data_IF_884046526869
#
_entry.id   IF_884046526869
#
_cell.length_a   1.000
_cell.length_b   1.000
_cell.length_c   1.000
_cell.angle_alpha   90.00
_cell.angle_beta   90.00
_cell.angle_gamma   90.00
#
_symmetry.space_group_name_H-M   'P 1'
#
loop_
_entity.id
_entity.type
_entity.pdbx_description
1 polymer ?
#
# COMPACT_ATOMS: atom_id res chain seq x y z
N UNK A 1 -11.84 10.81 -4.51
CA UNK A 1 -12.14 9.97 -4.31
C UNK A 1 -11.83 9.77 -3.04
N UNK A 2 -13.29 8.81 -2.77
CA UNK A 2 -13.56 8.40 -0.79
C UNK A 2 -13.19 7.23 -0.89
N UNK A 3 -12.13 7.11 0.34
CA UNK A 3 -11.72 6.28 1.16
C UNK A 3 -11.60 6.09 2.92
N UNK A 4 -11.66 5.31 3.57
CA UNK A 4 -11.72 5.38 5.00
C UNK A 4 -9.89 4.43 5.41
N UNK A 5 -9.25 5.15 6.01
CA UNK A 5 -8.38 4.79 6.64
C UNK A 5 -8.08 4.19 7.41
N UNK A 6 -7.24 2.70 8.24
CA UNK A 6 -7.06 2.61 9.18
C UNK A 6 -5.58 2.48 9.53
N UNK A 7 -5.15 3.19 10.67
CA UNK A 7 -3.59 2.50 10.85
C UNK A 7 -3.80 2.04 11.72
N UNK A 8 -2.95 0.68 11.25
CA UNK A 8 -2.63 0.06 12.47
C UNK A 8 -1.36 -0.14 13.09
N UNK A 9 -1.40 -0.33 14.32
CA UNK A 9 -0.53 -0.36 15.47
C UNK A 9 0.50 -1.20 15.49
N UNK A 10 1.79 -0.99 14.50
CA UNK A 10 2.89 -1.83 14.62
C UNK A 10 3.92 -1.11 14.64
N UNK A 11 5.28 -1.54 15.20
CA UNK A 11 6.34 -0.87 15.68
C UNK A 11 7.00 -0.42 14.70
N UNK A 12 7.14 -0.93 13.39
CA UNK A 12 7.66 -0.23 12.32
C UNK A 12 7.40 -1.22 11.38
N UNK A 13 7.16 -1.22 10.19
CA UNK A 13 6.93 0.11 9.50
C UNK A 13 5.40 0.29 10.20
N UNK A 14 5.24 1.66 9.98
CA UNK A 14 3.65 2.28 10.11
C UNK A 14 2.34 1.12 9.05
N UNK A 15 1.65 0.50 9.28
CA UNK A 15 0.72 0.10 8.22
C UNK A 15 -0.26 1.09 8.01
N UNK A 16 -0.55 1.53 7.07
CA UNK A 16 -1.93 2.21 6.80
C UNK A 16 -2.82 1.45 5.65
N UNK A 17 -4.31 1.43 6.13
CA UNK A 17 -5.32 0.47 5.39
C UNK A 17 -6.02 0.80 5.03
N UNK A 18 -6.03 1.09 3.93
CA UNK A 18 -6.96 2.21 2.52
C UNK A 18 -8.52 0.92 1.95
N UNK A 19 -9.34 1.66 2.41
CA UNK A 19 -11.00 1.06 1.68
C UNK A 19 -11.46 1.59 1.25
N UNK A 20 -11.35 1.75 -0.38
CA UNK A 20 -12.13 2.52 -0.84
C UNK A 20 -13.61 2.27 -1.03
N UNK A 21 -14.25 3.41 -1.75
CA UNK A 21 -15.75 3.41 -1.65
C UNK A 21 -15.75 3.76 -3.16
N UNK A 22 -17.36 4.23 -3.54
CA UNK A 22 -18.10 4.35 -4.84
C UNK A 22 -17.24 3.53 -5.77
N UNK A 23 -17.02 4.65 -6.53
CA UNK A 23 -16.23 3.90 -7.96
C UNK A 23 -14.72 2.75 -8.07
N UNK A 24 -14.77 2.76 -6.58
CA UNK A 24 -13.21 2.10 -6.63
C UNK A 24 -13.41 0.99 -5.75
N UNK A 25 -15.00 0.80 -5.38
CA UNK A 25 -15.40 -0.11 -4.14
C UNK A 25 -15.11 -1.43 -4.39
N UNK A 26 -14.36 -2.28 -3.54
CA UNK A 26 -13.83 -3.23 -3.07
C UNK A 26 -12.18 -3.99 -3.82
N UNK A 27 -11.44 -2.36 -4.05
CA UNK A 27 -10.29 -2.44 -4.02
C UNK A 27 -10.08 -1.80 -2.30
N UNK A 28 -9.05 -2.73 -1.35
CA UNK A 28 -8.46 -2.30 -0.36
C UNK A 28 -6.85 -2.11 -0.54
N UNK A 29 -6.01 -1.13 -0.31
CA UNK A 29 -4.30 -1.02 -0.29
C UNK A 29 -3.89 -1.23 0.95
N UNK A 30 -3.40 -1.74 0.96
CA UNK A 30 -2.00 -1.51 2.19
C UNK A 30 -0.77 -1.20 1.95
N UNK A 31 -0.52 0.27 2.46
CA UNK A 31 0.80 0.84 2.43
C UNK A 31 2.06 0.78 3.64
N UNK A 32 3.01 0.50 3.68
CA UNK A 32 3.70 0.60 4.29
C UNK A 32 4.85 1.70 4.55
N UNK A 33 4.97 2.60 5.66
CA UNK A 33 5.61 4.18 5.53
C UNK A 33 6.81 3.24 6.62
N UNK A 34 7.96 3.54 5.94
CA UNK A 34 9.15 3.70 6.88
C UNK A 34 9.41 4.77 7.79
N UNK A 35 9.54 5.57 8.66
CA UNK A 35 10.32 6.67 9.74
C UNK A 35 11.63 6.46 10.32
N UNK A 36 12.14 6.40 9.01
CA UNK A 36 13.87 6.03 9.87
C UNK A 36 13.95 7.84 11.02
N UNK A 37 14.54 7.59 12.33
CA UNK A 37 15.62 8.81 12.86
C UNK A 37 16.93 8.74 11.89
N UNK A 38 16.89 7.87 11.09
CA UNK A 38 18.30 8.47 10.89
C UNK A 38 18.12 8.72 8.90
N UNK A 39 19.18 9.89 8.86
CA UNK A 39 18.74 10.35 7.39
C UNK A 39 19.17 9.50 6.39
N UNK A 40 19.69 8.63 6.78
CA UNK A 40 20.42 7.78 5.76
C UNK A 40 19.15 6.60 5.51
N UNK A 41 18.95 7.28 3.97
CA UNK A 41 17.76 6.75 2.66
C UNK A 41 18.29 5.61 2.59
N UNK A 42 19.24 4.87 2.43
CA UNK A 42 19.82 3.85 2.04
C UNK A 42 19.45 2.24 3.01
N UNK A 43 19.56 2.74 4.17
CA UNK A 43 19.38 1.98 4.89
C UNK A 43 17.86 1.63 5.03
N UNK A 44 16.80 2.35 5.45
CA UNK A 44 15.62 2.89 5.13
C UNK A 44 15.18 1.94 3.63
N UNK A 45 15.47 2.02 2.33
CA UNK A 45 15.37 1.06 1.19
C UNK A 45 15.88 -0.52 1.40
N UNK A 46 16.67 -0.31 2.17
CA UNK A 46 17.11 -1.93 2.49
C UNK A 46 16.09 -2.49 3.38
N UNK A 47 15.68 -2.23 4.54
CA UNK A 47 14.79 -2.43 5.73
C UNK A 47 13.27 -2.67 4.46
N UNK A 48 12.93 -1.77 3.65
CA UNK A 48 11.65 -1.83 2.99
C UNK A 48 11.91 -2.74 1.92
N UNK A 49 12.55 -3.28 1.57
CA UNK A 49 13.12 -4.52 0.44
C UNK A 49 13.12 -5.49 1.10
N UNK A 50 13.68 -5.98 2.47
CA UNK A 50 13.63 -6.85 3.16
C UNK A 50 12.39 -7.43 3.76
N UNK A 51 11.15 -6.23 3.88
CA UNK A 51 10.03 -5.98 4.53
C UNK A 51 8.96 -7.54 4.27
N UNK A 52 8.62 -8.11 4.80
CA UNK A 52 7.34 -9.26 4.66
C UNK A 52 6.09 -8.48 5.24
N UNK A 53 5.06 -8.40 4.81
CA UNK A 53 3.75 -7.92 5.65
C UNK A 53 3.27 -9.23 6.78
N UNK A 54 2.80 -8.70 7.78
CA UNK A 54 1.70 -9.63 8.13
C UNK A 54 1.30 -10.93 7.74
N UNK A 55 1.35 -12.16 8.37
CA UNK A 55 0.73 -13.21 7.69
C UNK A 55 -0.45 -13.62 7.82
N UNK A 56 -1.30 -12.52 8.70
CA UNK A 56 -3.07 -12.22 8.48
C UNK A 56 -3.71 -11.33 7.00
N UNK A 57 -2.34 -10.23 6.45
CA UNK A 57 -2.76 -9.85 5.62
C UNK A 57 -2.72 -10.74 4.21
N UNK A 58 -2.16 -12.37 4.84
CA UNK A 58 -2.63 -12.84 3.06
C UNK A 58 -3.30 -12.89 2.45
N UNK A 59 -2.82 -13.07 0.88
CA UNK A 59 -3.69 -12.86 -0.39
C UNK A 59 -3.28 -11.43 -0.94
N UNK A 60 -2.33 -10.68 -0.07
CA UNK A 60 -2.07 -9.93 -0.80
C UNK A 60 -1.17 -9.57 -2.02
N UNK A 61 -1.12 -8.60 -2.56
CA UNK A 61 -0.23 -8.41 -4.02
C UNK A 61 0.52 -7.46 -4.25
N UNK A 62 1.89 -7.41 -4.11
CA UNK A 62 2.93 -6.49 -4.24
C UNK A 62 2.82 -5.07 -5.58
N UNK A 63 2.35 -4.12 -4.93
CA UNK A 63 1.51 -2.74 -6.73
C UNK A 63 2.15 -1.59 -6.03
N UNK A 64 3.61 -2.04 -5.14
CA UNK A 64 4.54 -0.61 -5.42
C UNK A 64 5.09 -0.07 -6.46
N UNK A 65 5.34 -0.39 -7.25
CA UNK A 65 6.26 -0.12 -8.99
C UNK A 65 4.17 -0.09 -10.08
N UNK A 66 3.29 -0.24 -9.52
CA UNK A 66 2.11 -0.36 -10.84
C UNK A 66 1.60 1.38 -10.25
N UNK A 67 1.73 1.94 -11.66
CA UNK A 67 1.34 3.45 -11.70
C UNK A 67 -0.20 3.30 -11.35
N UNK A 68 -0.87 2.27 -11.84
CA UNK A 68 -2.31 2.43 -11.76
C UNK A 68 -2.95 2.03 -10.06
N UNK A 69 -2.17 1.85 -9.09
CA UNK A 69 -2.87 1.84 -7.69
C UNK A 69 -2.21 3.75 -7.35
N UNK A 70 -1.28 4.13 -8.25
CA UNK A 70 -1.39 5.47 -7.74
C UNK A 70 -1.81 6.45 -7.24
N UNK A 71 -2.32 6.84 -5.96
CA UNK A 71 -2.99 7.91 -5.46
C UNK A 71 -4.24 8.80 -6.31
N UNK A 72 -3.02 9.95 -7.04
CA UNK A 72 -2.92 10.52 -8.78
C UNK A 72 -3.83 9.87 -9.58
N UNK A 73 -3.38 8.50 -10.28
CA UNK A 73 -4.03 7.48 -10.93
C UNK A 73 -5.47 7.39 -10.79
N UNK A 74 -5.58 6.64 -9.07
CA UNK A 74 -7.05 6.39 -8.65
C UNK A 74 -7.59 7.62 -8.78
N UNK A 75 -7.45 8.75 -8.89
CA UNK A 75 -8.10 10.36 -8.47
C UNK A 75 -8.73 10.36 -9.96
N UNK A 76 -8.04 9.49 -10.91
CA UNK A 76 -8.71 10.25 -12.16
C UNK A 76 -9.50 8.98 -13.18
N UNK A 77 -9.52 7.69 -12.66
CA UNK A 77 -10.07 6.72 -13.22
C UNK A 77 -11.69 6.65 -12.69
N UNK A 78 -12.54 6.15 -13.59
CA UNK A 78 -13.81 5.34 -13.04
C UNK A 78 -13.77 3.91 -12.31
N UNK A 79 -13.29 3.34 -12.01
CA UNK A 79 -13.01 1.51 -11.72
C UNK A 79 -11.63 1.48 -10.98
N UNK A 80 -11.83 0.32 -10.26
CA UNK A 80 -10.70 -0.14 -9.79
C UNK A 80 -9.56 -0.97 -10.96
N UNK A 81 -8.18 -0.68 -10.33
CA UNK A 81 -7.18 -1.13 -11.51
C UNK A 81 -7.70 -2.90 -11.08
N UNK A 82 -7.30 -3.73 -12.15
CA UNK A 82 -7.12 -5.18 -12.31
C UNK A 82 -5.83 -5.59 -11.20
N UNK A 83 -6.14 -6.57 -10.39
CA UNK A 83 -4.86 -7.36 -9.65
C UNK A 83 -4.28 -7.80 -10.69
N UNK A 84 -3.15 -7.66 -10.37
CA UNK A 84 -1.68 -7.58 -11.07
C UNK A 84 -2.03 -9.48 -11.87
N UNK A 85 -1.47 -10.22 -13.06
CA UNK A 85 -1.34 -11.69 -13.05
C UNK A 85 0.25 -11.62 -12.58
N UNK A 86 0.13 -12.43 -11.66
CA UNK A 86 1.63 -13.38 -11.42
C UNK A 86 2.26 -14.13 -12.57
N UNK A 87 2.72 -14.09 -13.40
CA UNK A 87 3.06 -14.91 -14.32
C UNK A 87 3.80 -16.19 -13.62
#
# INVERSE_FOLDING_TARGET
>A
MQKTRYCLQCEQPKLELDVYAGRHLGLVVIEAEWTSQSDNRQIVETEALAYSLPGWLGGTTEVTYYSEYKNKTLARTSKPPKRPDYA
#
